data_IF_733825841895
#
_entry.id   IF_733825841895
#
_cell.length_a   1.000
_cell.length_b   1.000
_cell.length_c   1.000
_cell.angle_alpha   90.00
_cell.angle_beta   90.00
_cell.angle_gamma   90.00
#
_symmetry.space_group_name_H-M   'P 1'
#
loop_
_entity.id
_entity.type
_entity.pdbx_description
1 polymer ?
#
# COMPACT_ATOMS: atom_id res chain seq x y z
N UNK A 1 -33.87 -49.50 -7.15
CA UNK A 1 -33.20 -49.34 -5.79
C UNK A 1 -32.12 -47.78 -5.28
N UNK A 2 -32.21 -47.32 -6.77
CA UNK A 2 -31.54 -45.79 -6.47
C UNK A 2 -31.90 -45.02 -6.08
N UNK A 3 -33.45 -44.50 -5.74
CA UNK A 3 -34.39 -43.03 -5.32
C UNK A 3 -34.09 -43.40 -4.04
N UNK A 4 -34.73 -44.45 -3.32
CA UNK A 4 -34.38 -44.81 -1.60
C UNK A 4 -33.02 -44.58 -1.08
N UNK A 5 -32.37 -44.67 -1.54
CA UNK A 5 -30.56 -44.40 -1.41
C UNK A 5 -30.47 -43.40 -1.25
N UNK A 6 -30.72 -42.05 -1.99
CA UNK A 6 -30.67 -41.11 -2.53
C UNK A 6 -31.68 -40.02 -1.21
N UNK A 7 -33.03 -40.40 -1.20
CA UNK A 7 -33.57 -40.39 0.39
C UNK A 7 -33.14 -39.93 1.67
N UNK A 8 -32.35 -41.17 2.05
CA UNK A 8 -31.83 -41.85 3.05
C UNK A 8 -30.66 -41.08 3.63
N UNK A 9 -29.83 -40.41 2.87
CA UNK A 9 -28.62 -39.68 2.62
C UNK A 9 -29.03 -38.33 2.79
N UNK A 10 -29.97 -37.92 2.25
CA UNK A 10 -30.53 -36.41 2.36
C UNK A 10 -30.80 -36.31 3.25
N UNK A 11 -31.50 -37.29 4.41
CA UNK A 11 -32.47 -36.90 5.78
C UNK A 11 -31.40 -36.95 6.87
N UNK A 12 -30.20 -37.81 6.29
CA UNK A 12 -28.79 -37.29 7.60
C UNK A 12 -28.04 -36.76 7.48
N UNK A 13 -28.28 -35.67 6.31
CA UNK A 13 -27.53 -34.43 5.92
C UNK A 13 -28.11 -33.05 6.29
N UNK A 14 -29.76 -33.33 6.33
CA UNK A 14 -30.64 -32.36 6.45
C UNK A 14 -30.89 -31.93 8.44
N UNK A 15 -30.30 -33.13 9.00
CA UNK A 15 -30.47 -33.16 10.51
C UNK A 15 -29.25 -32.08 10.85
N UNK A 16 -28.00 -32.01 9.95
CA UNK A 16 -27.13 -31.23 10.70
C UNK A 16 -27.47 -29.42 10.37
N UNK A 17 -28.21 -29.43 9.62
CA UNK A 17 -28.43 -27.90 8.98
C UNK A 17 -29.41 -26.48 9.82
N UNK A 18 -28.66 -25.66 10.38
CA UNK A 18 -29.42 -25.03 11.08
C UNK A 18 -30.43 -24.00 11.01
N UNK A 19 -30.98 -24.19 9.30
CA UNK A 19 -31.91 -23.80 8.87
C UNK A 19 -32.59 -24.63 7.63
N UNK A 20 -33.99 -24.88 7.47
CA UNK A 20 -34.64 -25.53 6.42
C UNK A 20 -35.80 -25.08 6.25
N UNK A 21 -36.29 -24.37 5.07
CA UNK A 21 -37.30 -23.56 4.67
C UNK A 21 -38.50 -25.00 4.01
N UNK A 22 -39.59 -24.47 3.77
CA UNK A 22 -40.54 -25.64 2.94
C UNK A 22 -41.14 -24.73 2.00
N UNK A 23 -41.31 -25.83 1.02
CA UNK A 23 -41.57 -25.08 -0.10
C UNK A 23 -43.55 -25.55 -0.07
N UNK A 24 -44.01 -24.28 -0.91
CA UNK A 24 -45.38 -24.37 -0.65
C UNK A 24 -45.83 -24.96 -1.22
N UNK A 25 -45.41 -25.50 -2.33
CA UNK A 25 -46.15 -26.30 -3.64
C UNK A 25 -45.64 -27.77 -2.86
N UNK A 26 -44.95 -28.42 -2.93
CA UNK A 26 -44.85 -30.20 -2.37
C UNK A 26 -44.62 -30.29 -0.86
N UNK A 27 -44.20 -29.29 -0.28
CA UNK A 27 -44.00 -29.31 1.49
C UNK A 27 -42.55 -29.66 1.42
N UNK A 28 -41.89 -30.15 0.44
CA UNK A 28 -40.15 -30.60 0.99
C UNK A 28 -39.52 -29.71 1.50
N UNK A 29 -38.96 -30.57 2.82
CA UNK A 29 -37.78 -29.46 3.35
C UNK A 29 -36.56 -29.03 2.39
N UNK A 30 -36.07 -27.93 2.52
CA UNK A 30 -34.54 -27.32 1.50
C UNK A 30 -34.02 -26.63 2.47
N UNK A 31 -32.53 -26.95 2.39
CA UNK A 31 -31.46 -26.40 2.89
C UNK A 31 -31.53 -24.76 2.88
N UNK A 32 -31.74 -23.61 3.39
CA UNK A 32 -31.49 -22.54 2.97
C UNK A 32 -30.30 -21.87 2.60
N UNK A 33 -29.21 -22.49 3.51
CA UNK A 33 -28.18 -22.55 3.25
C UNK A 33 -27.22 -21.99 2.04
N UNK A 34 -28.22 -23.14 0.85
CA UNK A 34 -27.91 -23.05 -0.84
C UNK A 34 -28.60 -22.34 -1.09
N UNK A 35 -29.22 -20.87 -0.61
CA UNK A 35 -30.00 -20.06 -0.95
C UNK A 35 -31.10 -20.20 -2.41
N UNK A 36 -31.27 -20.95 -2.32
CA UNK A 36 -32.23 -22.04 -3.34
C UNK A 36 -33.21 -20.77 -4.40
N UNK A 37 -33.18 -20.87 -5.35
CA UNK A 37 -33.98 -19.35 -5.97
C UNK A 37 -35.61 -20.20 -6.17
N UNK A 38 -35.37 -21.83 -6.47
CA UNK A 38 -36.32 -22.95 -7.09
C UNK A 38 -36.67 -24.30 -6.13
N UNK A 39 -37.35 -24.42 -5.65
CA UNK A 39 -37.46 -26.00 -5.11
C UNK A 39 -36.99 -26.70 -6.42
N UNK A 40 -35.70 -27.50 -5.58
CA UNK A 40 -35.18 -28.90 -6.32
C UNK A 40 -36.00 -29.91 -6.45
N UNK A 41 -37.51 -29.78 -5.83
CA UNK A 41 -38.00 -31.53 -5.93
C UNK A 41 -39.01 -30.70 -6.77
N UNK A 42 -39.72 -29.83 -7.10
CA UNK A 42 -40.73 -29.61 -7.91
C UNK A 42 -40.62 -28.49 -8.83
N UNK A 43 -39.36 -27.94 -8.91
CA UNK A 43 -39.57 -26.29 -9.61
C UNK A 43 -40.03 -25.16 -9.40
N UNK A 44 -41.06 -25.36 -8.17
CA UNK A 44 -41.14 -24.01 -8.37
C UNK A 44 -40.57 -22.77 -7.47
N UNK A 45 -41.33 -21.83 -7.73
CA UNK A 45 -40.43 -20.85 -7.35
C UNK A 45 -40.58 -20.75 -6.00
N UNK A 46 -39.07 -20.53 -5.05
CA UNK A 46 -39.74 -19.74 -3.95
C UNK A 46 -39.27 -18.86 -3.02
N UNK A 47 -40.82 -18.33 -2.73
CA UNK A 47 -40.86 -16.94 -1.60
C UNK A 47 -40.11 -16.87 -0.64
N UNK A 48 -38.79 -16.64 -0.31
CA UNK A 48 -38.55 -16.02 0.84
C UNK A 48 -39.56 -14.93 1.17
N UNK A 49 -39.86 -15.27 2.21
CA UNK A 49 -40.58 -14.48 3.27
C UNK A 49 -39.00 -13.17 3.81
N UNK A 50 -39.48 -11.64 2.97
CA UNK A 50 -38.86 -10.57 3.37
C UNK A 50 -39.04 -10.66 4.85
N UNK A 51 -38.03 -11.02 5.30
CA UNK A 51 -38.24 -10.73 7.31
C UNK A 51 -38.40 -9.36 7.14
N UNK A 52 -39.67 -8.68 8.11
CA UNK A 52 -40.10 -7.08 8.10
C UNK A 52 -38.70 -6.52 8.76
N UNK A 53 -38.12 -5.56 8.05
CA UNK A 53 -37.17 -5.31 9.03
C UNK A 53 -37.39 -4.28 10.25
N UNK A 54 -37.23 -5.08 11.33
CA UNK A 54 -37.37 -4.77 12.83
C UNK A 54 -37.88 -3.53 12.75
N UNK A 55 -39.00 -2.70 13.03
CA UNK A 55 -38.61 -1.84 13.33
C UNK A 55 -38.23 -1.08 14.79
N UNK A 56 -37.01 -0.50 13.92
CA UNK A 56 -36.18 0.48 14.57
C UNK A 56 -36.54 1.28 15.74
N UNK A 57 -36.05 0.68 16.70
CA UNK A 57 -36.84 1.80 18.67
C UNK A 57 -35.76 2.60 18.83
N UNK A 58 -36.60 3.52 18.86
CA UNK A 58 -35.45 4.51 19.81
C UNK A 58 -36.44 4.82 20.63
N UNK A 59 -35.58 5.55 22.41
CA UNK A 59 -36.28 6.03 23.38
C UNK A 59 -37.07 7.38 23.43
N UNK A 60 -37.82 7.59 24.06
CA UNK A 60 -39.20 8.65 23.70
C UNK A 60 -38.26 9.80 24.16
N UNK A 61 -38.31 10.68 22.79
CA UNK A 61 -38.00 11.76 23.13
C UNK A 61 -38.10 12.78 24.34
N UNK A 62 -37.53 13.56 24.96
CA UNK A 62 -37.67 14.03 26.23
C UNK A 62 -37.53 16.04 26.35
N UNK A 63 -38.69 16.24 26.92
CA UNK A 63 -37.98 17.81 26.93
C UNK A 63 -37.28 18.18 28.23
N UNK A 64 -36.36 19.73 27.53
CA UNK A 64 -35.86 19.87 28.61
C UNK A 64 -35.75 21.59 28.48
N UNK A 65 -35.95 21.94 29.03
CA UNK A 65 -36.22 23.76 28.60
C UNK A 65 -36.89 23.73 27.42
N UNK A 66 -36.36 24.34 26.49
CA UNK A 66 -36.57 24.78 25.01
C UNK A 66 -35.94 23.61 24.17
N UNK A 67 -35.38 22.71 24.64
CA UNK A 67 -34.46 21.24 23.28
C UNK A 67 -35.44 19.97 23.63
N UNK A 68 -34.80 19.14 23.01
CA UNK A 68 -35.47 17.87 22.74
C UNK A 68 -34.36 16.99 22.95
N UNK A 69 -34.25 15.93 23.85
CA UNK A 69 -33.45 14.99 24.08
C UNK A 69 -33.85 13.61 23.86
N UNK A 70 -32.92 12.89 23.00
CA UNK A 70 -33.08 11.63 23.01
C UNK A 70 -31.86 10.67 23.51
N UNK A 71 -32.03 9.91 24.85
CA UNK A 71 -30.51 9.31 25.04
C UNK A 71 -30.25 7.87 24.61
N UNK A 72 -29.39 7.69 23.21
CA UNK A 72 -29.14 6.52 23.05
C UNK A 72 -27.68 5.71 23.47
N UNK A 73 -28.43 5.35 24.80
CA UNK A 73 -26.99 4.96 25.58
C UNK A 73 -26.05 3.86 24.97
N UNK A 74 -27.29 2.66 24.14
CA UNK A 74 -25.91 1.41 23.21
C UNK A 74 -25.44 2.28 22.37
N UNK A 75 -25.05 3.84 22.17
CA UNK A 75 -24.50 4.39 21.37
C UNK A 75 -23.77 4.79 21.71
N UNK A 76 -24.05 5.50 22.75
CA UNK A 76 -23.21 6.45 23.92
C UNK A 76 -23.19 8.09 23.61
N UNK A 77 -24.49 8.44 23.31
CA UNK A 77 -24.42 9.74 22.33
C UNK A 77 -26.32 10.22 22.99
N UNK A 78 -26.36 10.99 23.41
CA UNK A 78 -27.58 11.60 23.41
C UNK A 78 -27.69 13.08 22.63
N UNK A 79 -28.61 13.14 21.87
CA UNK A 79 -29.58 14.25 20.83
C UNK A 79 -29.95 14.62 21.12
N UNK A 80 -29.99 16.18 21.20
CA UNK A 80 -30.39 17.41 21.33
C UNK A 80 -30.95 18.59 20.02
N UNK A 81 -32.18 18.19 20.21
CA UNK A 81 -32.53 19.46 18.93
C UNK A 81 -33.97 20.41 18.99
N UNK A 82 -34.22 21.21 18.60
CA UNK A 82 -34.94 22.20 18.63
C UNK A 82 -36.65 21.72 19.00
N UNK A 83 -36.70 20.51 18.09
CA UNK A 83 -38.24 19.75 17.80
C UNK A 83 -38.38 18.28 18.28
N UNK A 84 -39.21 17.92 18.80
CA UNK A 84 -39.05 16.35 18.88
C UNK A 84 -39.15 15.82 17.75
N UNK A 85 -39.63 16.36 16.39
CA UNK A 85 -39.43 15.21 15.69
C UNK A 85 -37.88 15.20 14.76
N UNK A 86 -36.94 16.46 14.66
CA UNK A 86 -35.78 16.17 14.74
C UNK A 86 -35.14 15.49 15.38
N UNK A 87 -35.21 15.92 16.49
CA UNK A 87 -34.59 14.71 17.68
C UNK A 87 -35.16 13.04 17.58
N UNK A 88 -36.37 12.90 16.72
CA UNK A 88 -36.75 11.89 16.83
C UNK A 88 -35.64 10.92 15.39
N UNK A 89 -35.99 12.02 14.80
CA UNK A 89 -35.18 11.91 12.88
C UNK A 89 -34.38 11.70 12.99
N UNK A 90 -33.04 11.96 13.92
CA UNK A 90 -31.84 12.17 14.33
C UNK A 90 -31.34 10.96 15.19
N UNK A 91 -32.07 10.38 16.02
CA UNK A 91 -32.00 8.95 16.12
C UNK A 91 -32.43 7.92 15.92
N UNK A 92 -33.23 7.96 15.45
CA UNK A 92 -33.55 6.93 14.55
C UNK A 92 -32.14 6.80 13.11
N UNK A 93 -32.11 7.89 12.57
CA UNK A 93 -30.87 7.74 11.35
C UNK A 93 -29.21 7.63 12.33
N UNK A 94 -29.39 8.22 13.37
CA UNK A 94 -28.02 7.18 14.02
C UNK A 94 -27.92 5.85 15.11
N UNK A 95 -29.23 5.21 15.01
CA UNK A 95 -29.19 4.12 15.53
C UNK A 95 -29.39 2.81 13.86
N UNK A 96 -29.90 3.88 12.68
CA UNK A 96 -30.30 2.90 11.41
C UNK A 96 -28.73 2.48 11.17
N UNK A 97 -27.62 3.30 11.77
CA UNK A 97 -25.93 3.24 10.88
C UNK A 97 -26.11 4.61 9.87
N UNK A 98 -27.21 5.12 9.54
CA UNK A 98 -27.02 6.29 8.66
C UNK A 98 -26.06 7.53 9.05
N UNK A 99 -26.55 7.92 10.01
CA UNK A 99 -25.36 9.01 10.46
C UNK A 99 -24.32 8.16 11.88
N UNK A 100 -22.86 9.05 11.99
CA UNK A 100 -22.30 8.48 12.51
C UNK A 100 -22.84 8.94 13.92
N UNK A 101 -22.88 8.36 15.14
CA UNK A 101 -22.89 8.03 16.58
C UNK A 101 -22.12 9.13 16.90
N UNK A 102 -20.57 9.11 16.32
CA UNK A 102 -19.46 10.00 16.94
C UNK A 102 -20.17 11.12 17.67
N UNK A 103 -19.25 11.42 19.14
CA UNK A 103 -19.57 12.74 19.26
C UNK A 103 -18.84 13.70 18.26
N UNK A 104 -19.56 14.51 17.94
CA UNK A 104 -18.88 15.73 17.01
C UNK A 104 -17.62 16.61 18.01
N UNK A 105 -16.30 16.42 17.21
CA UNK A 105 -15.22 16.73 17.98
C UNK A 105 -15.34 18.42 17.98
N UNK A 106 -16.45 19.08 18.76
CA UNK A 106 -16.74 20.73 18.90
C UNK A 106 -15.66 21.04 19.77
N UNK A 107 -14.56 22.17 19.24
CA UNK A 107 -13.71 22.44 19.51
C UNK A 107 -12.21 22.04 19.63
N UNK A 108 -12.17 20.89 18.92
CA UNK A 108 -10.72 20.43 18.11
C UNK A 108 -10.33 20.68 16.75
N UNK A 109 -9.27 21.95 16.84
CA UNK A 109 -8.92 21.94 15.80
C UNK A 109 -7.74 20.84 14.91
N UNK A 110 -7.80 21.33 13.70
CA UNK A 110 -7.22 20.26 12.82
C UNK A 110 -5.82 19.59 13.31
N UNK A 111 -5.21 20.55 13.62
CA UNK A 111 -3.93 20.29 14.23
C UNK A 111 -4.42 19.49 15.60
N UNK A 112 -4.97 19.90 16.60
CA UNK A 112 -5.31 19.15 17.74
C UNK A 112 -5.78 17.75 17.24
N UNK A 113 -6.53 17.56 16.57
CA UNK A 113 -7.63 16.24 15.60
C UNK A 113 -5.96 15.36 15.38
N UNK A 114 -5.25 15.40 14.44
CA UNK A 114 -3.60 15.21 13.94
C UNK A 114 -2.97 14.65 15.69
N UNK A 115 -2.43 15.59 15.90
CA UNK A 115 -1.84 15.40 17.67
C UNK A 115 -2.44 14.05 18.17
N UNK A 116 -3.88 13.93 18.48
CA UNK A 116 -4.45 12.62 18.94
C UNK A 116 -4.16 11.51 18.36
N UNK A 117 -4.45 11.73 16.76
CA UNK A 117 -4.69 10.42 16.01
C UNK A 117 -2.93 10.18 15.85
N UNK A 118 -1.92 10.49 16.54
CA UNK A 118 -0.35 10.52 16.44
C UNK A 118 -0.36 9.66 17.49
N UNK A 119 -1.03 10.63 18.74
CA UNK A 119 -0.55 9.25 20.22
C UNK A 119 -1.31 8.39 20.38
N UNK A 120 -2.71 8.52 20.19
CA UNK A 120 -3.32 6.86 19.83
C UNK A 120 -2.99 6.14 19.42
N UNK A 121 -2.12 6.40 18.58
CA UNK A 121 -1.35 5.00 17.85
C UNK A 121 0.20 5.40 18.05
N UNK A 122 0.67 5.50 19.10
CA UNK A 122 1.95 5.56 19.52
C UNK A 122 2.56 4.13 19.57
N UNK A 123 3.69 3.55 19.30
CA UNK A 123 4.05 2.24 19.01
C UNK A 123 3.37 1.77 17.67
N UNK A 124 2.35 1.77 17.09
CA UNK A 124 2.12 1.11 16.02
C UNK A 124 2.38 1.89 14.57
N UNK A 125 2.49 3.72 14.60
CA UNK A 125 3.11 3.90 13.95
C UNK A 125 4.59 3.96 13.54
N UNK A 126 5.17 4.06 12.33
CA UNK A 126 6.37 3.87 12.16
C UNK A 126 7.40 5.00 12.28
N UNK A 127 8.40 5.52 12.82
CA UNK A 127 8.60 6.55 13.20
C UNK A 127 9.08 7.73 11.73
N UNK A 128 8.85 7.20 10.79
CA UNK A 128 9.10 8.11 9.22
C UNK A 128 8.14 8.04 9.32
N UNK A 129 6.43 7.64 9.54
CA UNK A 129 5.14 7.91 9.18
C UNK A 129 4.80 9.02 10.26
N UNK A 130 5.15 9.31 11.52
CA UNK A 130 4.65 10.05 12.74
C UNK A 130 5.51 11.47 12.24
N UNK A 131 7.09 11.16 11.25
CA UNK A 131 8.00 12.28 10.91
C UNK A 131 7.14 12.62 9.52
N UNK A 132 6.55 12.05 8.90
CA UNK A 132 5.65 12.55 7.73
C UNK A 132 4.17 13.25 8.14
N UNK A 133 3.71 12.54 9.21
CA UNK A 133 2.50 13.56 9.97
C UNK A 133 2.95 15.02 10.71
N UNK A 134 4.03 14.66 10.89
CA UNK A 134 4.70 15.75 11.41
C UNK A 134 4.68 17.21 10.54
N UNK A 135 5.19 16.65 9.45
CA UNK A 135 5.62 17.63 8.19
C UNK A 135 4.16 18.33 7.72
N UNK A 136 3.23 17.49 7.65
CA UNK A 136 2.27 17.66 7.07
C UNK A 136 1.53 18.57 8.16
N UNK A 137 1.30 18.31 9.69
CA UNK A 137 1.42 19.26 10.38
C UNK A 137 1.66 20.81 10.68
N UNK A 138 2.58 20.88 10.52
CA UNK A 138 3.40 21.94 10.38
C UNK A 138 3.27 22.77 8.93
N UNK A 139 3.32 22.07 7.72
CA UNK A 139 3.38 22.86 6.73
C UNK A 139 2.12 23.05 5.70
N UNK A 140 0.88 22.17 5.83
CA UNK A 140 0.23 21.96 5.26
C UNK A 140 -1.44 22.57 5.81
N UNK A 141 -1.97 23.06 4.97
CA UNK A 141 -3.60 23.52 4.84
C UNK A 141 -2.99 24.62 6.03
N UNK A 142 -2.37 25.76 6.28
CA UNK A 142 -2.00 26.74 6.84
C UNK A 142 -3.40 27.57 7.52
N UNK A 143 -4.15 27.98 6.44
CA UNK A 143 -5.35 28.31 6.89
C UNK A 143 -6.86 28.20 7.84
N UNK A 144 -6.72 26.33 7.65
CA UNK A 144 -7.58 25.75 8.61
C UNK A 144 -6.93 24.88 9.40
N UNK A 145 -5.85 24.49 9.61
CA UNK A 145 -4.68 24.11 10.93
C UNK A 145 -5.17 24.27 11.61
N UNK A 146 -5.41 25.18 12.08
CA UNK A 146 -6.04 25.82 13.97
C UNK A 146 -7.27 26.59 13.69
N UNK A 147 -8.42 25.89 12.84
CA UNK A 147 -9.59 25.95 12.62
C UNK A 147 -10.27 24.69 13.28
N UNK A 148 -11.68 25.24 14.13
CA UNK A 148 -12.09 23.39 14.73
C UNK A 148 -12.97 22.71 13.13
N UNK A 149 -12.47 21.84 13.68
CA UNK A 149 -12.69 20.73 12.31
C UNK A 149 -14.30 20.32 12.22
N UNK A 150 -15.08 20.97 13.02
CA UNK A 150 -16.63 20.58 12.83
C UNK A 150 -17.32 22.13 12.22
N UNK A 151 -16.37 23.07 12.32
CA UNK A 151 -16.43 24.60 11.76
C UNK A 151 -16.09 24.45 10.11
N UNK A 152 -15.30 24.25 9.38
CA UNK A 152 -14.94 24.12 8.49
C UNK A 152 -15.94 23.52 7.65
N UNK A 153 -16.10 25.03 6.59
CA UNK A 153 -17.65 24.90 5.92
C UNK A 153 -17.49 24.52 4.53
N UNK A 154 -16.43 24.39 4.38
CA UNK A 154 -16.04 23.98 2.93
C UNK A 154 -14.62 23.31 2.81
N UNK A 155 -14.53 21.88 2.61
CA UNK A 155 -13.05 21.57 2.92
C UNK A 155 -12.68 21.17 1.42
N UNK A 156 -14.01 21.71 -0.07
CA UNK A 156 -13.03 21.48 -1.17
C UNK A 156 -12.57 22.98 -1.11
N UNK A 157 -12.82 24.25 -0.58
CA UNK A 157 -12.15 25.16 -0.43
C UNK A 157 -10.83 25.00 -0.12
N UNK A 158 -10.41 24.82 0.94
CA UNK A 158 -9.16 24.12 1.49
C UNK A 158 -8.66 23.44 0.68
N UNK A 159 -8.75 22.71 -0.45
CA UNK A 159 -8.35 21.64 -1.10
C UNK A 159 -7.99 22.72 -2.45
N UNK A 160 -8.49 23.51 -2.82
CA UNK A 160 -8.25 24.21 -3.80
C UNK A 160 -7.30 25.37 -3.37
N UNK A 161 -7.19 25.93 -2.34
CA UNK A 161 -5.89 26.85 -1.73
C UNK A 161 -4.66 26.32 -1.14
N UNK A 162 -4.64 24.90 -0.87
CA UNK A 162 -3.66 23.90 -1.06
C UNK A 162 -3.25 23.82 -2.73
N UNK A 163 -4.40 23.16 -2.94
CA UNK A 163 -3.58 22.95 -4.70
C UNK A 163 -2.92 23.75 -4.96
N UNK A 164 -3.13 25.53 -5.01
CA UNK A 164 -2.22 26.36 -5.12
C UNK A 164 -0.70 26.29 -4.74
N UNK A 165 -0.39 25.76 -4.09
CA UNK A 165 0.42 25.75 -3.27
C UNK A 165 1.55 24.66 -3.38
N UNK A 166 1.03 23.28 -3.37
CA UNK A 166 2.19 22.00 -3.48
C UNK A 166 1.18 21.46 -4.55
N UNK A 167 2.21 20.41 -5.38
CA UNK A 167 1.84 19.66 -6.47
C UNK A 167 0.73 18.54 -6.14
N UNK A 168 0.05 18.07 -7.27
CA UNK A 168 -1.04 17.33 -7.12
C UNK A 168 -0.34 15.97 -5.82
N UNK A 169 0.68 15.02 -6.17
CA UNK A 169 1.00 14.49 -5.60
C UNK A 169 1.48 14.65 -3.63
N UNK A 170 1.87 15.73 -3.74
CA UNK A 170 2.22 16.08 -2.07
C UNK A 170 0.57 16.54 -1.81
N UNK A 171 -0.27 17.14 -2.37
CA UNK A 171 -1.89 17.87 -1.65
C UNK A 171 -2.42 16.06 -1.48
N UNK A 172 -2.38 14.80 -2.17
CA UNK A 172 -2.97 13.68 -2.22
C UNK A 172 -2.23 13.07 -0.84
N UNK A 173 -1.27 13.10 -0.57
CA UNK A 173 -1.00 12.44 0.47
C UNK A 173 -1.19 13.39 1.75
N UNK A 174 -1.18 15.09 1.84
CA UNK A 174 -0.99 15.88 3.08
C UNK A 174 -3.15 15.34 3.21
N UNK A 175 -3.86 15.24 2.20
CA UNK A 175 -5.46 15.13 2.04
C UNK A 175 -5.21 13.72 2.55
N UNK A 176 -4.60 12.87 2.07
CA UNK A 176 -4.99 11.29 3.23
C UNK A 176 -4.88 11.32 4.43
N UNK A 177 -3.77 11.89 5.44
CA UNK A 177 -4.01 12.04 6.63
C UNK A 177 -5.13 12.75 7.01
N UNK A 178 -5.14 14.15 6.53
CA UNK A 178 -7.00 14.90 7.23
C UNK A 178 -7.77 14.18 7.10
N UNK A 179 -7.58 13.45 5.46
CA UNK A 179 -9.44 12.73 5.84
C UNK A 179 -9.49 11.54 6.45
N UNK A 180 -8.13 10.87 6.90
CA UNK A 180 -8.38 9.91 8.07
C UNK A 180 -8.39 10.29 9.62
N UNK A 181 -8.04 11.73 9.98
CA UNK A 181 -8.31 12.19 10.59
C UNK A 181 -9.73 12.88 10.85
N UNK A 182 -10.52 13.29 10.15
CA UNK A 182 -11.95 13.64 10.15
C UNK A 182 -12.62 12.43 10.35
N UNK A 183 -12.49 11.04 9.60
CA UNK A 183 -13.69 9.72 9.54
C UNK A 183 -13.25 9.83 11.19
N UNK A 184 -12.17 9.17 11.51
CA UNK A 184 -11.89 8.80 13.17
C UNK A 184 -12.89 9.99 14.49
N UNK A 185 -13.14 11.28 13.65
CA UNK A 185 -13.74 12.65 14.35
C UNK A 185 -15.78 12.32 13.78
N UNK A 186 -15.65 11.45 12.77
CA UNK A 186 -17.08 11.48 12.05
C UNK A 186 -17.42 12.46 11.33
N UNK A 187 -16.23 13.01 10.73
CA UNK A 187 -16.51 14.19 9.38
C UNK A 187 -16.66 13.57 8.17
N UNK A 188 -16.73 13.16 7.42
CA UNK A 188 -17.15 12.72 5.93
C UNK A 188 -17.34 14.10 5.36
N UNK A 189 -15.74 14.00 4.09
CA UNK A 189 -15.50 15.26 3.59
C UNK A 189 -14.99 14.41 2.39
N UNK A 190 -15.98 14.66 1.12
CA UNK A 190 -16.38 14.44 -0.33
C UNK A 190 -15.67 15.68 -1.06
N UNK A 191 -14.47 14.96 -1.35
CA UNK A 191 -13.34 16.26 -2.56
C UNK A 191 -12.52 15.82 -3.59
N UNK A 192 -12.99 16.87 -4.49
CA UNK A 192 -12.00 16.83 -5.69
C UNK A 192 -10.38 16.37 -5.56
N UNK A 193 -9.51 15.75 -6.14
CA UNK A 193 -8.40 16.24 -5.70
C UNK A 193 -8.10 16.36 -6.88
N UNK A 194 -6.58 17.22 -7.50
CA UNK A 194 -6.31 16.94 -8.82
C UNK A 194 -5.59 15.73 -9.46
N UNK A 195 -5.24 15.25 -11.21
CA UNK A 195 -5.06 14.22 -10.92
C UNK A 195 -3.15 13.77 -10.93
N UNK A 196 -3.02 13.42 -10.03
CA UNK A 196 -1.41 12.95 -9.85
C UNK A 196 -1.18 12.45 -11.45
N UNK A 197 0.13 12.97 -12.20
CA UNK A 197 0.41 12.91 -13.43
C UNK A 197 1.97 12.06 -12.74
N UNK A 198 2.19 10.70 -12.72
CA UNK A 198 3.38 9.60 -12.71
C UNK A 198 4.22 9.92 -13.79
N UNK A 199 5.66 10.79 -12.82
CA UNK A 199 6.86 10.77 -13.55
C UNK A 199 6.97 9.74 -14.50
N UNK A 200 7.97 9.66 -15.20
CA UNK A 200 8.39 8.32 -15.96
C UNK A 200 9.64 7.69 -14.82
N UNK A 201 9.75 6.74 -14.55
CA UNK A 201 10.88 5.93 -13.58
C UNK A 201 11.75 5.70 -14.52
N UNK A 202 13.09 5.95 -13.42
CA UNK A 202 14.37 6.76 -14.20
C UNK A 202 14.82 5.04 -13.51
N UNK A 203 16.09 4.67 -14.37
CA UNK A 203 16.59 3.79 -14.03
C UNK A 203 18.23 3.54 -14.95
N UNK A 204 18.89 3.19 -14.39
CA UNK A 204 20.48 2.94 -15.35
C UNK A 204 20.24 1.75 -16.41
N UNK A 205 20.43 1.59 -17.58
CA UNK A 205 20.28 0.26 -18.35
C UNK A 205 21.78 -0.91 -18.31
N UNK A 206 21.62 -1.94 -18.79
CA UNK A 206 23.23 -2.55 -19.18
C UNK A 206 24.30 -1.89 -19.33
N UNK A 207 24.62 -1.40 -20.16
CA UNK A 207 26.04 -0.55 -20.21
C UNK A 207 26.29 0.92 -19.48
N UNK A 208 24.72 1.49 -19.53
CA UNK A 208 24.94 2.54 -18.14
C UNK A 208 25.29 2.33 -17.22
N UNK A 209 25.32 0.89 -16.09
CA UNK A 209 25.11 0.07 -15.25
C UNK A 209 26.97 0.50 -15.23
N UNK A 210 27.50 -0.19 -16.12
CA UNK A 210 28.94 -0.64 -16.60
C UNK A 210 29.92 0.98 -16.11
N UNK A 211 29.44 2.21 -16.77
CA UNK A 211 29.92 3.59 -16.49
C UNK A 211 29.40 4.36 -15.65
N UNK A 212 28.43 3.59 -14.98
CA UNK A 212 28.23 4.27 -13.50
C UNK A 212 28.93 3.53 -12.80
N UNK A 213 29.54 2.41 -12.62
CA UNK A 213 30.09 1.83 -11.77
C UNK A 213 31.63 2.19 -11.47
N UNK A 214 32.11 2.48 -12.71
CA UNK A 214 33.47 2.89 -13.39
C UNK A 214 33.17 4.90 -12.55
N UNK A 215 32.16 4.95 -12.96
CA UNK A 215 32.69 6.57 -12.26
C UNK A 215 32.36 6.93 -10.65
N UNK A 216 31.79 6.01 -9.74
CA UNK A 216 30.89 5.78 -8.43
C UNK A 216 32.61 5.06 -7.69
N UNK A 217 33.86 4.42 -8.48
CA UNK A 217 34.46 3.76 -7.77
C UNK A 217 35.18 4.82 -7.03
N UNK A 218 35.91 4.51 -5.55
CA UNK A 218 36.74 5.00 -4.97
C UNK A 218 35.94 6.38 -4.29
N UNK A 219 34.82 6.73 -4.43
CA UNK A 219 34.08 7.70 -4.14
C UNK A 219 33.20 7.32 -2.73
N UNK A 220 32.86 8.41 -1.94
CA UNK A 220 31.84 8.39 -0.85
C UNK A 220 30.84 7.42 -0.49
N UNK A 221 30.17 7.66 -1.64
CA UNK A 221 28.99 7.06 -1.95
C UNK A 221 29.07 5.34 -2.27
N UNK A 222 30.54 4.74 -3.29
CA UNK A 222 30.50 3.79 -3.45
C UNK A 222 29.87 2.35 -2.76
N UNK A 223 30.14 2.01 -1.57
CA UNK A 223 29.51 1.16 -0.63
C UNK A 223 27.94 0.83 -0.95
N UNK A 224 27.87 2.52 -0.58
CA UNK A 224 25.98 2.68 -0.48
C UNK A 224 25.22 2.23 -2.19
N UNK A 225 25.84 2.51 -2.63
CA UNK A 225 25.45 2.86 -4.55
C UNK A 225 25.61 0.93 -4.98
N UNK A 226 26.42 0.42 -4.22
CA UNK A 226 26.62 -0.90 -4.52
C UNK A 226 25.61 -1.77 -3.64
N UNK A 227 25.26 -1.30 -2.47
CA UNK A 227 24.29 -2.14 -1.85
C UNK A 227 22.99 -1.80 -2.99
N UNK A 228 22.46 -0.35 -3.27
CA UNK A 228 21.17 -0.09 -3.78
C UNK A 228 21.42 -1.47 -5.29
N UNK A 229 22.28 -1.53 -5.74
CA UNK A 229 22.63 -2.43 -6.84
C UNK A 229 22.09 -3.85 -6.75
N UNK A 230 22.53 -4.34 -5.83
CA UNK A 230 21.62 -5.41 -5.28
C UNK A 230 20.55 -5.86 -4.66
N UNK A 231 19.55 -4.91 -5.36
CA UNK A 231 18.42 -4.33 -4.67
C UNK A 231 17.94 -4.36 -3.36
N UNK A 232 18.72 -3.22 -2.42
CA UNK A 232 18.27 -2.90 -0.98
C UNK A 232 17.28 -1.91 -1.71
N UNK A 233 16.70 -1.75 -0.29
CA UNK A 233 15.79 -0.65 -0.12
C UNK A 233 17.04 0.80 0.56
N UNK A 234 16.66 1.80 0.23
CA UNK A 234 17.09 3.08 0.90
C UNK A 234 17.23 2.63 2.42
N UNK A 235 16.11 2.50 3.10
CA UNK A 235 16.37 2.06 4.97
C UNK A 235 16.77 0.84 4.97
N UNK A 236 17.24 0.04 4.17
CA UNK A 236 17.59 -1.43 4.76
C UNK A 236 19.10 -1.42 4.29
N UNK A 237 19.78 -0.59 2.97
CA UNK A 237 21.17 -0.36 3.17
C UNK A 237 22.02 -0.12 3.71
N UNK A 238 20.89 1.22 4.94
CA UNK A 238 21.11 1.93 5.95
C UNK A 238 21.29 1.51 7.01
N UNK A 239 21.13 0.04 7.34
CA UNK A 239 20.71 -0.73 8.56
C UNK A 239 21.68 -2.33 8.24
N UNK A 240 22.42 -2.32 7.34
CA UNK A 240 23.43 -3.55 7.13
C UNK A 240 24.53 -3.11 7.97
N UNK A 241 24.73 -4.16 8.84
CA UNK A 241 25.90 -4.40 9.57
C UNK A 241 26.47 -5.68 9.29
N UNK A 242 28.35 -5.60 9.72
CA UNK A 242 29.08 -6.64 9.69
C UNK A 242 28.27 -8.39 10.16
N UNK A 243 27.09 -8.18 11.52
CA UNK A 243 26.89 -9.40 11.68
C UNK A 243 25.94 -10.10 10.73
N UNK A 244 25.06 -9.34 9.95
CA UNK A 244 24.44 -9.20 8.76
C UNK A 244 25.00 -9.83 7.68
N UNK A 245 26.13 -10.01 7.60
CA UNK A 245 27.18 -10.38 6.76
C UNK A 245 27.57 -12.13 6.80
N UNK A 246 26.95 -13.22 5.76
CA UNK A 246 27.46 -14.64 6.15
C UNK A 246 28.26 -14.98 4.49
N UNK A 247 29.34 -15.37 4.93
CA UNK A 247 30.34 -15.66 3.71
C UNK A 247 30.00 -14.27 2.46
N UNK A 248 29.41 -15.06 1.41
CA UNK A 248 29.12 -13.94 0.29
C UNK A 248 27.37 -13.73 0.18
N UNK A 249 26.50 -13.62 1.31
CA UNK A 249 25.12 -13.75 1.72
C UNK A 249 25.42 -12.38 2.67
N UNK A 250 24.18 -11.29 2.09
CA UNK A 250 23.65 -10.38 2.70
C UNK A 250 22.62 -10.59 3.56
N UNK A 251 22.32 -10.90 5.05
CA UNK A 251 21.19 -10.89 5.58
C UNK A 251 20.25 -9.36 5.81
N UNK A 252 19.51 -9.50 4.58
CA UNK A 252 18.70 -7.84 5.14
C UNK A 252 17.24 -8.34 5.84
N UNK A 253 18.05 -7.45 6.96
CA UNK A 253 16.79 -7.52 8.10
C UNK A 253 16.59 -6.43 8.96
N UNK A 254 15.48 -5.74 9.33
CA UNK A 254 15.31 -4.50 10.05
C UNK A 254 15.85 -3.40 8.69
N UNK A 255 15.50 -1.88 9.37
CA UNK A 255 15.36 -0.81 8.70
C UNK A 255 16.01 0.05 9.53
N UNK A 256 16.73 0.95 8.16
CA UNK A 256 16.85 2.57 9.35
C UNK A 256 16.28 3.70 8.66
N UNK A 257 15.24 4.37 9.53
CA UNK A 257 14.43 5.53 9.37
C UNK A 257 15.12 6.97 10.08
N UNK A 258 14.86 8.14 9.28
CA UNK A 258 14.67 9.40 10.08
C UNK A 258 13.08 9.47 10.82
N UNK A 259 13.18 10.19 11.98
CA UNK A 259 12.20 10.55 13.07
C UNK A 259 12.04 11.73 13.28
N UNK A 260 11.34 12.33 13.60
CA UNK A 260 10.50 13.40 14.11
C UNK A 260 11.60 14.53 14.01
N UNK A 261 12.92 14.18 14.99
CA UNK A 261 13.79 14.79 14.96
C UNK A 261 15.20 14.86 14.33
N UNK A 262 14.81 14.16 13.19
CA UNK A 262 15.81 13.53 12.09
C UNK A 262 17.01 13.11 12.48
N UNK A 263 16.24 12.34 13.72
CA UNK A 263 17.72 10.83 14.49
C UNK A 263 17.37 9.93 13.51
N UNK A 264 18.72 9.05 13.28
CA UNK A 264 18.39 7.85 12.24
C UNK A 264 17.96 6.68 13.52
N UNK A 265 16.93 6.23 13.30
CA UNK A 265 16.27 5.36 14.48
C UNK A 265 16.01 3.81 13.03
N UNK A 266 17.18 2.90 14.29
CA UNK A 266 16.93 1.44 13.45
C UNK A 266 15.44 0.60 14.01
N UNK A 267 14.95 -0.01 13.36
CA UNK A 267 13.99 -1.17 13.91
C UNK A 267 14.79 -2.47 13.19
N UNK A 268 14.80 -2.90 14.21
CA UNK A 268 15.08 -4.43 14.10
C UNK A 268 13.57 -5.50 13.51
N UNK A 269 12.72 -5.28 12.94
CA UNK A 269 11.61 -5.93 12.54
C UNK A 269 11.57 -5.15 11.44
N UNK A 270 11.48 -5.65 9.94
CA UNK A 270 11.03 -5.53 8.82
C UNK A 270 9.39 -5.14 8.60
N UNK A 271 9.01 -3.95 8.31
CA UNK A 271 7.28 -3.47 8.20
C UNK A 271 6.43 -4.75 7.49
N UNK A 272 7.21 -5.62 6.56
CA UNK A 272 6.31 -7.23 5.78
C UNK A 272 7.48 -8.06 6.04
N UNK A 273 7.03 -9.38 6.63
CA UNK A 273 7.66 -10.68 6.48
C UNK A 273 8.54 -11.07 5.54
N UNK A 274 7.95 -10.20 4.37
CA UNK A 274 8.78 -10.66 2.78
C UNK A 274 9.51 -9.80 2.32
N UNK A 275 10.43 -8.59 3.35
CA UNK A 275 11.50 -7.79 3.63
C UNK A 275 12.53 -8.84 4.42
N UNK A 276 12.38 -9.97 5.03
CA UNK A 276 13.65 -10.57 5.57
C UNK A 276 14.15 -11.49 4.42
N UNK A 277 15.12 -11.42 3.69
CA UNK A 277 15.85 -12.52 2.66
C UNK A 277 17.44 -12.43 2.75
N UNK A 278 17.52 -12.93 2.13
CA UNK A 278 19.48 -13.26 1.54
C UNK A 278 19.68 -12.65 0.04
N UNK A 279 20.68 -11.87 0.43
CA UNK A 279 21.02 -10.94 -0.88
C UNK A 279 22.42 -11.99 -1.54
N UNK A 280 22.77 -12.66 -2.28
CA UNK A 280 23.99 -12.84 -2.73
C UNK A 280 24.74 -11.54 -3.03
N UNK A 281 26.17 -11.64 -2.70
CA UNK A 281 26.77 -10.69 -3.11
C UNK A 281 27.35 -10.79 -4.17
N UNK A 282 27.06 -9.92 -5.40
CA UNK A 282 27.26 -10.30 -6.77
C UNK A 282 28.50 -9.60 -7.82
N UNK A 283 28.49 -8.52 -6.95
CA UNK A 283 29.78 -7.59 -7.28
C UNK A 283 30.82 -7.48 -6.41
N UNK A 284 31.80 -8.01 -7.22
CA UNK A 284 32.96 -8.17 -6.48
C UNK A 284 33.80 -7.14 -5.43
N UNK A 285 33.18 -5.96 -6.07
CA UNK A 285 34.06 -5.02 -5.11
C UNK A 285 33.45 -4.49 -4.08
N UNK A 286 31.84 -4.62 -3.83
CA UNK A 286 31.00 -5.00 -2.82
C UNK A 286 32.00 -5.84 -1.64
N UNK A 287 32.28 -7.10 -1.63
CA UNK A 287 33.37 -7.51 -0.76
C UNK A 287 34.44 -7.78 -0.79
N UNK A 288 34.71 -6.84 -1.25
CA UNK A 288 36.17 -6.10 -0.83
C UNK A 288 35.81 -5.34 -0.09
N UNK A 289 35.06 -4.25 -0.30
CA UNK A 289 34.75 -2.94 0.75
C UNK A 289 33.80 -3.00 1.59
N UNK A 290 33.55 -4.39 2.11
CA UNK A 290 32.79 -5.57 3.22
C UNK A 290 34.15 -5.64 3.87
N UNK A 291 34.48 -5.98 3.48
CA UNK A 291 36.31 -6.70 4.11
C UNK A 291 37.03 -5.66 4.71
N UNK A 292 37.50 -4.65 3.96
CA UNK A 292 38.27 -3.24 4.17
C UNK A 292 37.45 -2.59 4.99
N UNK A 293 36.11 -2.33 5.20
CA UNK A 293 35.01 -1.82 6.17
C UNK A 293 35.64 -2.25 7.63
N UNK A 294 35.98 -3.64 8.36
CA UNK A 294 35.78 -3.90 9.60
C UNK A 294 34.93 -3.66 10.46
N UNK A 295 35.35 -3.22 11.09
CA UNK A 295 34.47 -2.69 12.58
C UNK A 295 33.68 -3.37 13.47
N UNK A 296 32.84 -2.56 14.25
CA UNK A 296 32.30 -3.39 15.21
C UNK A 296 30.81 -4.28 14.88
N UNK A 297 30.49 -5.31 14.68
CA UNK A 297 29.25 -6.46 14.67
C UNK A 297 28.02 -5.78 14.38
N UNK A 298 27.97 -4.69 15.57
CA UNK A 298 26.42 -4.41 15.34
C UNK A 298 26.41 -3.02 14.74
N UNK A 299 27.74 -2.17 14.36
CA UNK A 299 27.21 -0.82 13.84
C UNK A 299 27.56 -0.86 12.11
N UNK A 300 26.03 -0.16 11.62
CA UNK A 300 26.37 -0.09 10.35
C UNK A 300 27.96 -0.18 9.39
N UNK A 301 27.57 -0.57 8.07
CA UNK A 301 28.70 -0.17 7.55
C UNK A 301 28.59 1.78 6.61
N UNK A 302 27.12 2.13 6.44
CA UNK A 302 27.17 3.51 5.95
C UNK A 302 26.75 4.10 7.33
N UNK A 303 27.37 5.83 7.64
CA UNK A 303 26.99 6.68 8.28
C UNK A 303 27.49 7.75 7.90
N UNK A 304 25.81 8.02 7.41
CA UNK A 304 25.55 9.23 6.70
C UNK A 304 24.93 10.27 7.50
N UNK A 305 25.08 11.67 7.84
CA UNK A 305 24.70 12.76 8.78
C UNK A 305 23.25 12.63 8.37
N UNK A 306 23.29 12.67 6.43
CA UNK A 306 21.12 12.40 6.22
C UNK A 306 21.30 11.32 5.08
N UNK A 307 20.25 10.58 4.76
CA UNK A 307 19.96 9.90 3.53
C UNK A 307 19.97 10.62 2.33
N UNK A 308 20.22 11.42 2.54
CA UNK A 308 20.44 12.71 0.98
C UNK A 308 21.66 12.48 1.04
N UNK A 309 22.55 12.65 1.65
CA UNK A 309 24.26 12.12 1.20
C UNK A 309 24.52 11.35 0.02
N UNK A 310 23.94 10.47 0.20
CA UNK A 310 24.15 9.27 -0.54
C UNK A 310 23.35 9.92 -1.89
N UNK A 311 22.32 10.02 -1.97
CA UNK A 311 21.10 10.71 -3.09
C UNK A 311 22.89 11.78 -3.76
N UNK A 312 23.01 12.71 -2.90
CA UNK A 312 23.93 13.51 -3.75
C UNK A 312 25.38 12.78 -4.21
N UNK A 313 25.69 11.81 -3.63
CA UNK A 313 26.87 11.14 -4.35
C UNK A 313 26.55 10.38 -5.34
N UNK A 314 25.52 9.28 -5.17
CA UNK A 314 25.06 8.55 -6.72
C UNK A 314 25.31 9.65 -7.65
N UNK A 315 24.25 11.23 -7.82
CA UNK A 315 24.17 11.90 -8.90
C UNK A 315 25.11 12.66 -9.23
N UNK A 316 26.24 12.90 -8.36
CA UNK A 316 27.90 12.99 -8.49
C UNK A 316 28.58 11.78 -9.85
N UNK A 317 28.45 10.99 -9.41
CA UNK A 317 29.01 10.03 -10.54
C UNK A 317 28.23 9.75 -11.76
N UNK A 318 26.85 10.00 -11.19
CA UNK A 318 25.85 10.19 -12.71
C UNK A 318 26.46 11.19 -13.78
N UNK A 319 26.50 12.09 -12.93
CA UNK A 319 26.91 13.56 -13.83
C UNK A 319 28.42 13.39 -14.60
N UNK A 320 29.20 13.19 -13.42
CA UNK A 320 30.57 12.44 -13.89
C UNK A 320 31.15 11.31 -15.22
N UNK A 321 29.63 10.65 -15.44
CA UNK A 321 29.82 10.02 -16.57
C UNK A 321 28.58 10.00 -17.59
N UNK A 322 28.25 11.15 -17.37
CA UNK A 322 27.18 12.00 -18.52
C UNK A 322 25.58 10.97 -18.40
N UNK A 323 25.50 10.67 -17.23
CA UNK A 323 24.37 9.75 -17.13
C UNK A 323 22.98 10.29 -16.77
N UNK A 324 21.43 9.83 -16.91
CA UNK A 324 20.71 10.45 -16.63
C UNK A 324 20.80 10.14 -14.58
N UNK A 325 20.43 11.41 -14.21
CA UNK A 325 20.59 11.32 -12.43
C UNK A 325 18.65 9.93 -12.13
N UNK A 326 19.45 9.48 -10.93
CA UNK A 326 18.93 8.53 -10.57
C UNK A 326 19.60 8.98 -8.55
N UNK A 327 18.41 7.93 -8.27
CA UNK A 327 18.10 8.04 -6.49
C UNK A 327 18.60 6.35 -6.32
N UNK A 328 18.42 5.84 -5.00
CA UNK A 328 18.73 4.75 -4.56
C UNK A 328 17.40 3.80 -4.69
N UNK A 329 16.72 4.76 -5.11
CA UNK A 329 15.71 3.49 -5.68
C UNK A 329 15.64 3.30 -7.14
N UNK A 330 15.74 4.37 -7.85
CA UNK A 330 16.68 4.38 -9.29
C UNK A 330 18.02 3.15 -9.44
N UNK A 331 18.90 3.26 -9.14
CA UNK A 331 19.63 2.12 -8.78
C UNK A 331 19.43 0.49 -8.46
N UNK A 332 18.06 0.77 -7.44
CA UNK A 332 17.71 -0.84 -6.84
C UNK A 332 16.57 -1.30 -8.39
N UNK A 333 15.90 -0.38 -9.19
CA UNK A 333 15.31 -0.66 -10.59
C UNK A 333 16.74 -1.07 -11.22
N UNK A 334 17.78 -0.06 -11.72
CA UNK A 334 19.07 -0.40 -12.13
C UNK A 334 19.11 -2.32 -11.86
N UNK A 335 18.74 -2.98 -10.87
CA UNK A 335 19.26 -4.16 -10.75
C UNK A 335 18.10 -5.03 -11.33
N UNK A 336 17.14 -4.40 -11.26
CA UNK A 336 15.85 -5.32 -12.15
C UNK A 336 16.12 -5.39 -13.77
N UNK A 337 16.46 -3.76 -14.11
CA UNK A 337 16.85 -3.77 -15.25
C UNK A 337 18.29 -4.66 -16.02
N UNK A 338 19.35 -5.00 -14.64
CA UNK A 338 20.64 -5.82 -15.34
C UNK A 338 20.12 -7.37 -15.20
N UNK A 339 18.86 -7.99 -14.45
CA UNK A 339 18.72 -9.25 -14.29
C UNK A 339 17.96 -9.36 -15.17
N UNK A 340 16.92 -8.44 -15.78
CA UNK A 340 16.16 -8.63 -17.27
C UNK A 340 17.21 -9.04 -18.39
N UNK A 341 18.25 -8.40 -18.78
CA UNK A 341 19.27 -8.41 -19.58
C UNK A 341 19.89 -10.10 -19.76
N UNK A 342 19.84 -10.35 -18.32
CA UNK A 342 21.08 -11.52 -17.88
C UNK A 342 19.61 -12.69 -18.35
N UNK A 343 18.71 -12.92 -18.58
CA UNK A 343 17.50 -13.74 -18.53
C UNK A 343 17.13 -14.02 -17.31
N UNK A 344 17.12 -13.68 -16.12
CA UNK A 344 16.29 -13.72 -14.67
C UNK A 344 14.90 -13.68 -15.05
N UNK A 345 14.15 -14.35 -14.09
CA UNK A 345 12.89 -14.43 -14.28
C UNK A 345 11.99 -13.41 -13.42
N UNK A 346 10.91 -12.62 -13.50
CA UNK A 346 10.63 -11.68 -12.66
C UNK A 346 10.31 -12.42 -11.07
N UNK A 347 10.16 -13.84 -11.44
CA UNK A 347 10.36 -14.26 -9.62
C UNK A 347 11.75 -14.53 -8.91
N UNK A 348 12.62 -14.52 -9.75
CA UNK A 348 13.62 -14.58 -9.51
C UNK A 348 14.29 -12.95 -8.79
N UNK A 349 14.23 -12.60 -9.83
CA UNK A 349 14.49 -10.85 -8.88
C UNK A 349 13.98 -10.22 -8.24
N UNK A 350 12.41 -10.45 -8.18
CA UNK A 350 11.98 -10.31 -6.92
C UNK A 350 12.10 -11.07 -5.89
N UNK A 351 12.56 -12.17 -5.77
CA UNK A 351 13.39 -12.54 -4.62
C UNK A 351 14.21 -12.34 -4.21
N UNK A 352 15.34 -11.64 -4.78
CA UNK A 352 16.62 -11.13 -4.33
C UNK A 352 16.25 -9.59 -4.20
N UNK A 353 15.57 -9.06 -4.80
CA UNK A 353 15.67 -7.22 -4.50
C UNK A 353 14.24 -7.34 -3.52
N UNK A 354 13.36 -8.58 -2.73
CA UNK A 354 12.18 -8.57 -2.20
C UNK A 354 11.04 -7.40 -2.12
N UNK A 355 10.67 -7.50 -3.62
CA UNK A 355 9.24 -6.59 -4.01
C UNK A 355 7.95 -7.81 -3.63
N UNK A 356 7.38 -7.16 -2.50
CA UNK A 356 5.91 -7.99 -2.38
C UNK A 356 5.42 -7.89 -3.70
N UNK A 357 5.62 -6.90 -4.57
CA UNK A 357 4.17 -6.62 -5.76
C UNK A 357 4.60 -6.90 -6.71
N UNK A 358 4.81 -7.37 -7.39
CA UNK A 358 5.35 -8.00 -9.38
C UNK A 358 5.13 -6.95 -10.20
N UNK A 359 4.04 -5.63 -10.21
CA UNK A 359 4.05 -4.13 -10.78
C UNK A 359 5.32 -3.74 -11.02
N UNK A 360 6.43 -3.58 -9.67
CA UNK A 360 7.49 -2.40 -10.32
C UNK A 360 8.45 -3.03 -11.08
N UNK A 361 8.82 -4.69 -11.32
CA UNK A 361 9.56 -5.43 -11.39
C UNK A 361 8.97 -5.06 -13.02
N UNK A 362 7.45 -5.78 -13.15
CA UNK A 362 7.12 -6.00 -14.36
C UNK A 362 6.90 -4.91 -15.22
N UNK A 363 7.00 -3.53 -14.40
CA UNK A 363 6.56 -2.33 -15.49
C UNK A 363 8.13 -1.82 -15.91
N UNK A 364 9.27 -2.38 -15.54
CA UNK A 364 10.57 -2.35 -15.90
C UNK A 364 10.95 -3.17 -17.39
N UNK A 365 10.13 -4.73 -16.54
CA UNK A 365 10.66 -5.34 -17.57
C UNK A 365 9.73 -5.57 -18.81
N UNK A 366 8.49 -4.64 -18.96
CA UNK A 366 7.66 -4.67 -19.77
C UNK A 366 8.08 -3.05 -20.74
N UNK A 367 8.72 -2.36 -20.44
CA UNK A 367 9.51 -1.06 -21.10
C UNK A 367 11.36 -1.71 -21.60
N UNK A 368 11.48 -2.90 -21.35
CA UNK A 368 12.62 -2.97 -21.49
C UNK A 368 12.43 -3.94 -22.79
N UNK A 369 11.79 -5.06 -22.83
CA UNK A 369 11.18 -5.59 -23.96
C UNK A 369 10.67 -4.75 -24.79
N UNK A 370 9.76 -3.58 -24.48
CA UNK A 370 9.65 -2.87 -26.07
C UNK A 370 10.34 -2.66 -26.40
N UNK A 371 11.32 -1.81 -25.68
CA UNK A 371 12.83 -1.69 -26.39
C UNK A 371 13.30 -2.48 -27.26
N UNK A 372 13.34 -3.88 -26.94
CA UNK A 372 14.23 -4.73 -27.47
C UNK A 372 13.24 -5.40 -28.57
N UNK A 373 11.76 -4.85 -28.34
CA UNK A 373 10.68 -6.01 -29.46
C UNK A 373 11.73 -5.78 -31.18
N UNK A 374 11.95 -4.47 -31.87
CA UNK A 374 12.58 -4.78 -32.99
C UNK A 374 13.40 -5.88 -33.39
N UNK A 375 14.56 -5.58 -32.06
CA UNK A 375 15.72 -7.00 -31.92
C UNK A 375 15.55 -8.08 -31.98
N UNK A 376 14.11 -8.61 -31.43
CA UNK A 376 13.59 -9.75 -31.19
C UNK A 376 12.66 -10.14 -32.63
N UNK A 377 11.82 -8.75 -33.08
CA UNK A 377 11.49 -9.39 -34.58
C UNK A 377 12.61 -9.41 -35.91
N UNK A 378 13.79 -8.64 -35.57
CA UNK A 378 14.83 -9.22 -36.60
C UNK A 378 15.21 -10.69 -36.68
N UNK A 379 15.24 -11.15 -34.78
CA UNK A 379 16.24 -12.65 -34.67
C UNK A 379 15.11 -13.65 -35.34
N UNK A 380 13.61 -13.21 -34.62
CA UNK A 380 12.59 -14.07 -35.45
C UNK A 380 12.56 -14.21 -36.75
N UNK A 381 12.78 -13.45 -37.54
CA UNK A 381 12.27 -12.84 -39.27
C UNK A 381 14.25 -13.75 -39.33
N UNK A 382 15.39 -13.73 -38.80
CA UNK A 382 16.50 -14.66 -39.05
C UNK A 382 15.91 -16.26 -38.88
N UNK A 383 14.96 -16.19 -38.11
CA UNK A 383 15.19 -17.95 -37.49
C UNK A 383 14.20 -18.46 -38.85
N UNK A 384 12.46 -17.97 -38.92
CA UNK A 384 12.20 -18.41 -40.40
C UNK A 384 13.18 -18.21 -41.50
N UNK A 385 14.32 -17.37 -41.71
CA UNK A 385 14.50 -17.22 -43.25
C UNK A 385 15.42 -18.37 -43.15
N UNK A 386 16.11 -18.71 -42.09
CA UNK A 386 17.19 -20.41 -41.77
C UNK A 386 16.60 -21.19 -41.99
N UNK A 387 15.19 -21.80 -41.61
CA UNK A 387 14.14 -22.42 -41.98
C UNK A 387 13.33 -22.71 -43.69
N UNK A 388 13.24 -21.52 -43.99
CA UNK A 388 12.66 -21.66 -45.46
C UNK A 388 13.46 -21.75 -46.74
N UNK A 389 14.90 -21.45 -46.18
CA UNK A 389 16.17 -22.14 -47.15
C UNK A 389 16.39 -23.50 -46.90
N UNK A 390 16.27 -24.31 -46.02
CA UNK A 390 16.48 -25.99 -45.63
C UNK A 390 15.08 -26.21 -46.47
N UNK A 391 14.20 -25.87 -46.27
CA UNK A 391 13.01 -26.60 -47.16
C UNK A 391 13.11 -26.82 -48.76
N UNK A 392 13.72 -25.68 -48.97
CA UNK A 392 13.95 -25.54 -50.61
C UNK A 392 14.84 -26.17 -51.08
N UNK A 393 15.93 -26.56 -50.27
CA UNK A 393 17.40 -27.43 -50.54
C UNK A 393 17.17 -28.88 -50.38
N UNK A 394 15.74 -29.71 -49.42
CA UNK A 394 15.54 -30.61 -49.75
C UNK A 394 14.51 -31.00 -50.58
N UNK A 395 13.81 -30.54 -51.76
CA UNK A 395 12.79 -31.03 -53.00
C UNK A 395 13.45 -30.83 -54.28
N UNK A 396 15.07 -30.69 -53.91
CA UNK A 396 15.67 -31.29 -54.97
C UNK A 396 16.74 -32.17 -55.54
N UNK A 397 16.36 -32.84 -54.23
CA UNK A 397 17.07 -34.14 -54.56
C UNK A 397 16.14 -35.52 -55.31
#
# INVERSE_FOLDING_TARGET
MGIIRYKIILGEYLRGLRRIMKCKKCKADIPDELHPVYCCYCGEKLQRERKKKGEIKIPTPRKRGQKWYVDLRREGVTVIEDTEAAARAKALAIRAGLISSVKSARGLTLRQAIDKYIETRDNILSPATVRGYRIIQRNAFPGIMDTDISSISSWQAAINDEARRVKAKTLKNEWGLVRTVLAENGIQADVAIPQVIRNELSWLDFEQIKLFLDAIRDEPGEMGALFALHGLRRSELLAVTPNKINGQTILVEGSAVLDEDNALVRKEENKNTSSRREVPIMIPRLAELIKAAGGDANTPFLHYPSPNVLYVQINRACDKAGLPRVGVHGLRRSFASLAYHLGWSEHQTMRVGGWSNTQTVHNVYIKLAQADSAADVEKMRRYYDFTTKFTTTSKKA
#
